data_IF_965214717346
#
_entry.id   IF_965214717346
#
_cell.length_a   1.000
_cell.length_b   1.000
_cell.length_c   1.000
_cell.angle_alpha   90.00
_cell.angle_beta   90.00
_cell.angle_gamma   90.00
#
_symmetry.space_group_name_H-M   'P 1'
#
loop_
_entity.id
_entity.type
_entity.pdbx_description
1 polymer ?
#
# COMPACT_ATOMS: atom_id res chain seq x y z
N UNK A 1 -26.48 43.64 0.02
CA UNK A 1 -25.94 42.82 -0.77
C UNK A 1 -24.82 41.54 0.11
N UNK A 2 -24.03 42.58 0.87
CA UNK A 2 -22.57 41.54 1.49
C UNK A 2 -22.94 40.61 2.73
N UNK A 3 -24.26 40.88 3.30
CA UNK A 3 -24.84 40.22 4.87
C UNK A 3 -25.04 38.32 4.25
N UNK A 4 -26.35 38.56 3.34
CA UNK A 4 -26.64 37.32 2.75
C UNK A 4 -25.73 36.09 1.97
N UNK A 5 -24.41 37.10 1.62
CA UNK A 5 -23.37 35.92 1.05
C UNK A 5 -22.37 35.65 2.42
N UNK A 6 -22.02 35.93 3.03
CA UNK A 6 -21.50 35.59 4.32
C UNK A 6 -22.21 34.74 5.05
N UNK A 7 -23.51 35.23 5.17
CA UNK A 7 -24.38 34.00 6.18
C UNK A 7 -24.27 32.62 5.36
N UNK A 8 -24.31 32.77 4.01
CA UNK A 8 -24.58 31.71 2.57
C UNK A 8 -23.50 30.69 3.49
N UNK A 9 -22.00 31.57 2.99
CA UNK A 9 -20.69 31.25 3.45
C UNK A 9 -20.71 30.67 4.65
N UNK A 10 -20.90 31.03 5.75
CA UNK A 10 -20.83 30.71 7.08
C UNK A 10 -21.59 29.16 7.60
N UNK A 11 -23.22 29.08 6.08
CA UNK A 11 -23.30 27.96 6.77
C UNK A 11 -23.18 26.88 5.82
N UNK A 12 -22.39 26.88 4.72
CA UNK A 12 -22.11 26.20 4.00
C UNK A 12 -20.43 25.51 5.06
N UNK A 13 -20.23 26.52 5.60
CA UNK A 13 -18.83 26.12 6.21
C UNK A 13 -19.13 25.14 7.49
N UNK A 14 -20.22 25.60 8.34
CA UNK A 14 -21.11 24.90 9.54
C UNK A 14 -21.23 23.25 8.85
N UNK A 15 -22.05 23.07 8.01
CA UNK A 15 -22.22 22.09 7.21
C UNK A 15 -21.01 21.52 7.01
N UNK A 16 -20.31 21.68 6.20
CA UNK A 16 -19.04 21.14 5.54
C UNK A 16 -17.97 20.36 6.70
N UNK A 17 -18.25 21.24 8.12
CA UNK A 17 -17.66 20.81 9.21
C UNK A 17 -18.20 20.17 9.88
N UNK A 18 -19.89 19.97 10.00
CA UNK A 18 -20.47 19.34 10.50
C UNK A 18 -20.13 17.19 9.81
N UNK A 19 -20.05 17.79 8.71
CA UNK A 19 -20.10 16.38 7.85
C UNK A 19 -18.57 16.13 8.00
N UNK A 20 -17.33 16.87 8.14
CA UNK A 20 -15.81 15.87 8.20
C UNK A 20 -16.38 15.66 9.63
N UNK A 21 -16.65 16.10 10.36
CA UNK A 21 -16.54 15.34 11.95
C UNK A 21 -17.76 14.40 11.87
N UNK A 22 -18.51 14.35 11.50
CA UNK A 22 -19.58 12.85 11.46
C UNK A 22 -18.74 11.73 10.49
N UNK A 23 -18.09 12.17 9.50
CA UNK A 23 -17.15 11.21 8.97
C UNK A 23 -16.21 10.83 9.93
N UNK A 24 -15.26 11.79 10.29
CA UNK A 24 -14.37 11.45 10.82
C UNK A 24 -14.98 10.00 12.28
N UNK A 25 -15.77 10.81 13.03
CA UNK A 25 -16.11 9.55 14.43
C UNK A 25 -16.61 8.69 13.34
N UNK A 26 -17.21 7.75 12.33
CA UNK A 26 -17.25 6.98 11.97
C UNK A 26 -16.40 6.21 11.32
N UNK A 27 -15.25 6.65 11.00
CA UNK A 27 -14.28 5.91 10.47
C UNK A 27 -13.26 5.71 12.07
N UNK A 28 -13.02 6.68 12.48
CA UNK A 28 -12.36 6.43 13.63
C UNK A 28 -12.66 5.85 15.02
N UNK A 29 -14.16 5.20 14.71
CA UNK A 29 -14.86 4.47 15.90
C UNK A 29 -14.34 2.83 15.44
N UNK A 30 -14.10 2.23 14.79
CA UNK A 30 -13.88 1.03 14.54
C UNK A 30 -12.21 0.92 14.84
N UNK A 31 -11.50 1.92 14.48
CA UNK A 31 -10.03 1.73 15.14
C UNK A 31 -9.72 1.79 16.47
N UNK A 32 -10.10 2.82 17.44
CA UNK A 32 -11.09 2.63 18.91
C UNK A 32 -10.77 1.46 19.25
N UNK A 33 -12.39 0.54 18.71
CA UNK A 33 -12.56 -0.54 19.35
C UNK A 33 -11.45 -1.52 19.63
N UNK A 34 -11.04 -1.10 18.27
CA UNK A 34 -9.26 -2.49 17.84
C UNK A 34 -8.29 -1.71 18.81
N UNK A 35 -8.19 -0.60 18.90
CA UNK A 35 -6.97 -0.27 19.83
C UNK A 35 -7.45 -1.13 21.14
N UNK A 36 -8.83 -0.75 21.59
CA UNK A 36 -8.91 -0.60 22.91
C UNK A 36 -9.01 -2.54 23.43
N UNK A 37 -9.65 -2.90 21.89
CA UNK A 37 -9.38 -4.69 22.33
C UNK A 37 -8.13 -5.04 22.22
N UNK A 38 -6.82 -4.46 21.78
CA UNK A 38 -5.90 -4.82 22.22
C UNK A 38 -5.36 -4.90 23.33
N UNK A 39 -5.80 -3.70 24.49
CA UNK A 39 -4.93 -3.85 25.59
C UNK A 39 -6.13 -3.82 26.48
N UNK A 40 -7.45 -4.98 26.31
CA UNK A 40 -7.79 -5.53 27.60
C UNK A 40 -7.70 -6.87 27.71
N UNK A 41 -7.36 -7.09 28.91
CA UNK A 41 -7.09 -8.51 29.81
C UNK A 41 -7.95 -9.58 29.11
N UNK A 42 -7.29 -10.55 29.16
CA UNK A 42 -8.18 -12.21 29.16
C UNK A 42 -9.06 -12.03 27.53
N UNK A 43 -9.29 -12.95 27.25
CA UNK A 43 -9.69 -13.29 26.00
C UNK A 43 -11.52 -12.33 25.59
N UNK A 44 -11.01 -11.37 24.79
CA UNK A 44 -12.44 -10.67 24.35
C UNK A 44 -13.19 -11.65 23.14
N UNK A 45 -14.68 -12.02 23.85
CA UNK A 45 -15.40 -12.58 22.26
C UNK A 45 -16.06 -11.95 21.48
N UNK A 46 -16.08 -10.61 21.66
CA UNK A 46 -16.40 -9.79 20.23
C UNK A 46 -16.02 -8.49 20.38
N UNK A 47 -15.95 -7.64 19.47
CA UNK A 47 -15.33 -6.50 19.18
C UNK A 47 -16.32 -5.39 19.70
N UNK A 48 -16.31 -4.95 21.04
CA UNK A 48 -17.04 -3.86 21.70
C UNK A 48 -16.13 -2.53 22.48
N UNK A 49 -16.81 -1.43 22.53
CA UNK A 49 -16.54 -0.67 23.16
C UNK A 49 -16.66 -0.95 24.50
N UNK A 50 -15.83 -0.90 25.19
CA UNK A 50 -15.73 -1.27 26.78
C UNK A 50 -15.16 -0.44 27.70
N UNK A 51 -15.33 0.64 28.55
CA UNK A 51 -15.31 2.23 29.14
C UNK A 51 -14.22 1.36 29.78
N UNK A 52 -14.83 -0.05 30.61
CA UNK A 52 -13.67 -0.27 31.85
C UNK A 52 -12.24 -1.00 31.31
N UNK A 53 -11.20 -0.38 30.63
CA UNK A 53 -10.06 -0.58 30.05
C UNK A 53 -9.39 -1.00 31.76
N UNK A 54 -8.54 -2.06 31.68
CA UNK A 54 -7.48 -2.43 32.15
C UNK A 54 -6.41 -2.39 31.51
N UNK A 55 -5.53 -1.21 31.02
CA UNK A 55 -4.48 -1.24 29.84
C UNK A 55 -3.43 -2.43 30.45
N UNK A 56 -3.27 -3.42 29.66
CA UNK A 56 -2.17 -4.18 29.79
C UNK A 56 -1.66 -4.58 28.32
N UNK A 57 -0.61 -4.78 28.44
CA UNK A 57 0.56 -5.36 27.18
C UNK A 57 0.33 -6.99 26.97
N UNK A 58 -0.18 -7.66 27.67
CA UNK A 58 -0.20 -9.26 27.62
C UNK A 58 -0.31 -9.47 26.44
N UNK A 59 -1.32 -9.54 25.58
CA UNK A 59 -2.08 -9.55 24.63
C UNK A 59 -0.95 -9.32 23.58
N UNK A 60 0.45 -8.32 23.61
CA UNK A 60 1.27 -7.80 22.96
C UNK A 60 2.14 -9.11 23.13
N UNK A 61 2.84 -9.35 24.46
CA UNK A 61 3.50 -10.21 24.51
C UNK A 61 3.25 -11.65 24.23
N UNK A 62 2.24 -12.04 24.53
CA UNK A 62 1.68 -13.76 24.39
C UNK A 62 1.54 -13.79 22.88
N UNK A 63 1.25 -12.51 21.95
CA UNK A 63 1.82 -12.76 20.62
C UNK A 63 2.62 -13.07 20.29
N UNK A 64 3.68 -12.35 20.66
CA UNK A 64 5.35 -13.32 20.06
C UNK A 64 5.62 -14.49 20.99
N UNK A 65 5.06 -14.57 22.41
CA UNK A 65 5.68 -15.86 23.46
C UNK A 65 4.72 -16.75 22.75
N UNK A 66 3.73 -17.22 22.49
CA UNK A 66 2.64 -17.82 22.56
C UNK A 66 2.53 -18.51 20.80
N UNK A 67 2.61 -17.77 19.90
CA UNK A 67 2.18 -17.43 18.72
C UNK A 67 3.57 -17.83 17.64
N UNK A 68 3.42 -17.42 16.16
CA UNK A 68 4.31 -17.74 15.62
C UNK A 68 4.28 -16.29 14.49
N UNK A 69 3.49 -15.32 15.67
CA UNK A 69 3.19 -13.63 14.87
C UNK A 69 4.67 -13.11 14.59
N UNK A 70 5.53 -13.47 15.37
CA UNK A 70 6.74 -12.66 14.82
C UNK A 70 7.38 -13.18 13.60
N UNK A 71 7.26 -14.49 13.32
CA UNK A 71 7.81 -15.26 11.85
C UNK A 71 7.29 -14.60 10.74
N UNK A 72 5.48 -14.06 11.06
CA UNK A 72 4.91 -13.94 10.15
C UNK A 72 4.71 -12.20 9.74
N UNK A 73 5.04 -11.79 10.60
CA UNK A 73 5.73 -10.27 10.82
C UNK A 73 6.79 -9.80 9.56
N UNK A 74 7.92 -10.88 10.33
CA UNK A 74 9.06 -10.75 9.63
C UNK A 74 8.90 -11.54 7.80
N UNK A 75 7.94 -12.59 7.67
CA UNK A 75 7.70 -12.79 6.33
C UNK A 75 7.26 -11.58 5.43
N UNK A 76 6.28 -11.23 6.21
CA UNK A 76 5.61 -9.50 5.40
C UNK A 76 6.74 -8.88 5.14
N UNK A 77 7.34 -8.25 6.22
CA UNK A 77 8.19 -7.16 5.87
C UNK A 77 9.23 -7.78 5.00
N UNK A 78 9.22 -9.07 4.41
CA UNK A 78 10.61 -9.23 3.85
C UNK A 78 10.20 -9.36 2.52
N UNK A 79 8.68 -9.81 2.67
CA UNK A 79 8.09 -9.76 1.13
C UNK A 79 7.72 -8.04 0.53
N UNK A 80 7.17 -7.43 1.90
CA UNK A 80 7.00 -5.88 1.53
C UNK A 80 7.73 -5.23 0.55
N UNK A 81 9.20 -5.56 1.18
CA UNK A 81 10.23 -4.54 1.07
C UNK A 81 11.24 -5.14 0.24
N UNK A 82 10.81 -6.49 -0.17
CA UNK A 82 11.83 -6.71 -2.05
C UNK A 82 10.46 -6.32 -3.23
N UNK A 83 9.30 -6.47 -2.76
CA UNK A 83 8.21 -6.38 -3.58
C UNK A 83 8.30 -4.50 -4.22
N UNK A 84 8.44 -3.71 -2.67
CA UNK A 84 8.44 -2.41 -3.05
C UNK A 84 9.82 -2.12 -4.17
N UNK A 85 10.75 -2.51 -3.64
CA UNK A 85 12.18 -2.09 -4.21
C UNK A 85 12.02 -2.60 -5.63
N UNK A 86 11.61 -3.78 -5.83
CA UNK A 86 12.13 -4.32 -7.23
C UNK A 86 10.61 -3.64 -8.08
N UNK A 87 8.78 -3.64 -7.57
CA UNK A 87 8.27 -3.00 -8.11
C UNK A 87 8.41 -1.74 -8.69
N UNK A 88 8.99 -0.66 -7.79
CA UNK A 88 9.05 0.57 -7.91
C UNK A 88 9.77 1.20 -8.78
N UNK A 89 11.27 -0.10 -8.51
CA UNK A 89 12.26 -0.13 -9.87
C UNK A 89 11.93 0.03 -11.33
N UNK A 90 11.36 -0.91 -11.53
CA UNK A 90 10.14 -1.49 -12.63
C UNK A 90 9.44 -0.37 -13.13
N UNK A 91 8.02 0.54 -12.42
CA UNK A 91 7.30 1.06 -12.85
C UNK A 91 8.31 2.23 -13.17
N UNK A 92 9.29 2.85 -12.33
CA UNK A 92 10.00 3.81 -12.74
C UNK A 92 10.45 4.17 -14.28
N UNK A 93 11.37 3.27 -14.02
CA UNK A 93 11.77 2.52 -15.65
C UNK A 93 10.87 2.62 -16.77
N UNK A 94 10.32 1.84 -16.68
CA UNK A 94 9.25 1.82 -17.80
C UNK A 94 8.47 2.82 -17.64
N UNK A 95 7.71 3.99 -16.45
CA UNK A 95 7.14 4.93 -16.97
C UNK A 95 7.99 6.12 -18.12
N UNK A 96 9.40 6.08 -17.06
CA UNK A 96 10.74 6.95 -18.08
C UNK A 96 10.20 6.55 -19.25
N UNK A 97 10.43 5.41 -19.60
CA UNK A 97 10.82 4.18 -21.12
C UNK A 97 9.86 4.87 -22.05
N UNK A 98 8.62 4.87 -21.58
CA UNK A 98 6.98 5.13 -22.35
C UNK A 98 7.15 6.90 -22.15
N UNK A 99 7.37 7.22 -21.74
CA UNK A 99 7.22 8.93 -21.41
C UNK A 99 8.03 9.50 -22.45
N UNK A 100 9.43 8.98 -22.64
CA UNK A 100 10.71 9.88 -23.27
C UNK A 100 11.03 9.22 -24.55
N UNK A 101 10.75 7.88 -24.52
CA UNK A 101 11.28 6.94 -25.94
C UNK A 101 9.96 6.44 -26.71
N UNK A 102 10.62 6.90 -27.95
CA UNK A 102 9.86 5.87 -29.22
C UNK A 102 10.21 4.77 -29.53
N UNK A 103 9.78 4.06 -29.15
CA UNK A 103 9.85 2.66 -29.55
C UNK A 103 8.71 1.50 -30.24
N UNK A 104 9.05 0.36 -31.15
CA UNK A 104 7.77 -0.27 -31.99
C UNK A 104 6.97 -0.68 -30.74
N UNK A 105 5.23 -0.81 -31.13
CA UNK A 105 4.68 -1.21 -30.20
C UNK A 105 4.65 -0.46 -28.68
N UNK A 106 5.12 0.81 -28.61
CA UNK A 106 4.92 1.48 -27.58
C UNK A 106 3.21 2.07 -27.15
N UNK A 107 2.68 2.26 -28.00
CA UNK A 107 0.90 2.39 -27.35
C UNK A 107 0.44 1.15 -27.60
N UNK A 108 0.71 0.30 -28.28
CA UNK A 108 -0.20 -1.06 -28.20
C UNK A 108 0.52 -1.84 -26.96
N UNK A 109 1.54 -1.80 -26.36
CA UNK A 109 1.61 -2.53 -24.99
C UNK A 109 1.23 -1.68 -23.70
N UNK A 110 1.32 -0.39 -23.98
CA UNK A 110 0.46 0.48 -23.01
C UNK A 110 -1.44 -0.25 -22.94
N UNK A 111 -1.88 -0.53 -24.11
CA UNK A 111 -3.31 -0.51 -24.24
C UNK A 111 -3.18 -1.79 -23.88
N UNK A 112 -2.32 -3.06 -23.95
CA UNK A 112 -2.10 -4.37 -23.64
C UNK A 112 -1.75 -4.47 -21.75
N UNK A 113 -1.35 -3.39 -21.04
CA UNK A 113 -1.59 -3.16 -19.80
C UNK A 113 -2.71 -3.28 -19.28
N UNK A 114 -3.57 -2.19 -20.02
CA UNK A 114 -4.96 -1.75 -19.42
C UNK A 114 -5.93 -3.01 -19.57
N UNK A 115 -5.79 -3.40 -20.37
CA UNK A 115 -6.60 -4.92 -21.08
C UNK A 115 -6.17 -6.52 -20.14
N UNK A 116 -4.98 -6.73 -19.84
CA UNK A 116 -4.43 -7.46 -18.83
C UNK A 116 -4.98 -7.05 -17.63
N UNK A 117 -5.55 -5.85 -16.84
CA UNK A 117 -5.49 -5.32 -15.88
C UNK A 117 -7.08 -6.00 -15.81
N UNK A 118 -7.67 -5.83 -16.60
CA UNK A 118 -9.50 -6.31 -16.81
C UNK A 118 -9.62 -7.73 -16.50
N UNK A 119 -8.62 -8.39 -16.29
CA UNK A 119 -8.84 -9.55 -15.86
C UNK A 119 -9.02 -10.09 -13.79
N UNK A 120 -9.74 -10.33 -13.80
CA UNK A 120 -10.49 -10.08 -12.40
C UNK A 120 -9.08 -11.47 -11.63
N UNK A 121 -8.28 -10.69 -10.43
CA UNK A 121 -7.07 -11.38 -10.20
C UNK A 121 -8.02 -12.36 -9.37
N UNK A 122 -8.96 -12.23 -8.15
CA UNK A 122 -9.66 -13.80 -8.00
C UNK A 122 -10.26 -14.77 -8.80
N UNK A 123 -10.25 -14.39 -10.34
CA UNK A 123 -10.21 -15.51 -11.00
C UNK A 123 -8.88 -16.51 -11.95
N UNK A 124 -7.93 -15.78 -11.39
CA UNK A 124 -6.64 -16.04 -11.85
C UNK A 124 -5.75 -16.75 -10.43
N UNK A 125 -6.15 -16.85 -9.51
CA UNK A 125 -6.14 -17.53 -8.10
C UNK A 125 -5.84 -19.38 -8.25
N UNK A 126 -6.70 -20.28 -9.46
CA UNK A 126 -6.84 -21.16 -9.55
C UNK A 126 -5.59 -21.86 -10.20
N UNK A 127 -5.18 -20.80 -10.98
CA UNK A 127 -4.01 -20.31 -12.62
C UNK A 127 -2.61 -20.34 -11.29
N UNK A 128 -2.95 -19.43 -10.89
CA UNK A 128 -1.65 -19.34 -9.83
C UNK A 128 -1.32 -20.35 -8.70
N UNK A 129 -2.50 -20.99 -8.46
CA UNK A 129 -1.75 -22.03 -7.48
C UNK A 129 -1.55 -23.47 -8.63
N UNK A 130 -1.98 -23.81 -9.55
CA UNK A 130 -1.38 -24.77 -10.05
C UNK A 130 -0.18 -24.70 -10.92
N UNK A 131 0.00 -23.13 -11.49
CA UNK A 131 1.34 -23.13 -11.81
C UNK A 131 2.25 -22.80 -10.25
N UNK A 132 2.20 -22.46 -9.02
CA UNK A 132 3.11 -23.11 -7.82
C UNK A 132 3.18 -24.35 -7.82
N UNK A 133 2.42 -24.97 -7.75
CA UNK A 133 2.10 -26.58 -7.85
C UNK A 133 3.51 -26.92 -9.10
N UNK A 134 3.15 -26.68 -10.37
CA UNK A 134 4.07 -26.72 -11.35
C UNK A 134 5.71 -26.57 -11.00
N UNK A 135 5.91 -25.27 -10.19
CA UNK A 135 6.94 -24.98 -10.13
C UNK A 135 7.66 -25.30 -8.58
N UNK A 136 7.04 -25.87 -7.91
CA UNK A 136 7.44 -26.04 -6.75
C UNK A 136 7.32 -25.37 -5.41
N UNK A 137 6.22 -24.22 -5.92
CA UNK A 137 6.44 -22.86 -5.60
C UNK A 137 5.67 -22.76 -4.25
N UNK A 138 4.89 -23.69 -3.64
CA UNK A 138 4.06 -23.74 -2.61
C UNK A 138 5.29 -23.35 -1.30
N UNK A 139 4.08 -22.29 -0.65
CA UNK A 139 5.30 -21.94 1.02
C UNK A 139 6.45 -20.95 0.25
N UNK A 140 6.40 -20.49 -0.95
CA UNK A 140 7.95 -19.82 -1.20
C UNK A 140 7.36 -18.29 -1.49
N UNK A 141 8.38 -17.61 -0.51
CA UNK A 141 7.58 -16.35 -0.90
C UNK A 141 8.30 -15.23 -2.14
N UNK A 142 9.40 -16.03 -2.85
CA UNK A 142 9.76 -15.27 -3.90
C UNK A 142 8.26 -15.69 -4.65
N UNK A 143 7.97 -16.35 -5.05
CA UNK A 143 6.72 -16.70 -5.88
C UNK A 143 5.55 -15.41 -5.49
N UNK A 144 5.38 -15.49 -4.32
CA UNK A 144 4.52 -14.59 -3.76
C UNK A 144 4.85 -13.15 -4.45
N UNK A 145 5.77 -12.91 -4.08
CA UNK A 145 6.65 -11.65 -4.42
C UNK A 145 7.13 -11.46 -5.60
N UNK A 146 6.87 -12.63 -7.00
CA UNK A 146 6.42 -12.57 -8.07
C UNK A 146 5.29 -12.01 -9.03
N UNK A 147 4.42 -12.53 -7.83
CA UNK A 147 3.00 -12.08 -8.46
C UNK A 147 2.47 -10.76 -8.11
N UNK A 148 3.03 -10.26 -6.93
CA UNK A 148 2.84 -8.77 -6.33
C UNK A 148 3.30 -8.10 -7.06
N UNK A 149 4.47 -7.88 -7.80
CA UNK A 149 5.23 -7.69 -8.74
C UNK A 149 4.46 -7.41 -10.02
N UNK A 150 4.48 -8.38 -10.97
CA UNK A 150 3.85 -8.94 -11.91
C UNK A 150 2.43 -8.15 -11.74
N UNK A 151 1.53 -8.66 -10.76
CA UNK A 151 0.11 -7.81 -11.09
C UNK A 151 0.16 -6.35 -10.77
N UNK A 152 1.43 -5.65 -10.29
CA UNK A 152 1.55 -4.29 -9.72
C UNK A 152 2.02 -3.48 -11.25
N UNK A 153 2.97 -3.78 -11.85
CA UNK A 153 3.59 -3.33 -13.05
C UNK A 153 2.41 -2.09 -14.04
N UNK A 154 1.30 -3.12 -14.10
CA UNK A 154 0.57 -2.60 -15.88
C UNK A 154 0.13 -1.37 -15.54
N UNK A 155 -0.95 -1.18 -14.44
CA UNK A 155 -1.26 0.26 -14.17
C UNK A 155 -0.39 1.25 -13.69
N UNK A 156 0.25 0.74 -13.12
CA UNK A 156 1.44 1.64 -12.15
C UNK A 156 2.11 2.28 -12.71
N UNK A 157 2.76 1.45 -14.32
CA UNK A 157 4.11 1.67 -15.47
C UNK A 157 2.74 2.89 -16.26
N UNK A 158 1.21 2.52 -15.93
CA UNK A 158 1.17 3.74 -17.61
C UNK A 158 0.53 4.89 -15.94
N UNK A 159 0.08 4.83 -14.90
CA UNK A 159 0.57 6.22 -14.28
C UNK A 159 1.97 6.61 -14.09
N UNK A 160 2.86 6.36 -14.05
CA UNK A 160 4.02 6.81 -13.75
C UNK A 160 4.55 7.17 -15.41
N UNK A 161 4.38 7.02 -16.44
CA UNK A 161 4.59 7.47 -17.59
C UNK A 161 3.27 8.86 -17.45
N UNK A 162 2.06 8.97 -16.76
CA UNK A 162 1.19 10.03 -17.59
C UNK A 162 1.95 11.10 -16.46
N UNK A 163 2.55 10.54 -15.18
CA UNK A 163 3.23 11.49 -14.22
C UNK A 163 4.81 11.97 -14.79
N UNK A 164 5.49 11.00 -15.30
CA UNK A 164 6.33 11.56 -16.29
C UNK A 164 6.25 12.97 -17.50
N UNK A 165 5.14 12.52 -18.15
CA UNK A 165 5.09 13.71 -19.49
C UNK A 165 4.62 14.75 -18.71
N UNK A 166 4.07 14.72 -17.47
CA UNK A 166 4.26 16.68 -17.10
C UNK A 166 5.25 17.12 -16.64
N UNK A 167 6.30 16.47 -17.18
CA UNK A 167 7.91 16.99 -16.97
C UNK A 167 8.29 17.62 -18.44
N UNK A 168 8.57 18.79 -18.47
CA UNK A 168 8.41 19.80 -20.00
C UNK A 168 9.93 18.66 -20.37
N UNK A 169 9.53 18.63 -21.62
CA UNK A 169 11.33 17.95 -22.41
C UNK A 169 11.49 19.16 -22.77
N UNK A 170 11.55 19.81 -22.98
CA UNK A 170 12.76 21.06 -23.04
C UNK A 170 14.00 20.61 -21.66
N UNK A 171 13.37 20.16 -21.32
CA UNK A 171 14.54 20.34 -19.83
C UNK A 171 15.51 18.49 -20.33
N UNK A 172 14.76 17.66 -20.92
CA UNK A 172 15.87 16.91 -21.08
C UNK A 172 16.72 17.46 -22.63
N UNK A 173 16.01 18.27 -23.25
CA UNK A 173 16.57 18.92 -24.45
C UNK A 173 18.25 20.09 -23.74
N UNK A 174 17.47 20.29 -23.55
CA UNK A 174 18.59 21.30 -22.76
C UNK A 174 19.77 20.43 -22.08
N UNK A 175 19.47 19.63 -21.12
CA UNK A 175 20.40 18.48 -20.38
C UNK A 175 21.54 17.93 -21.81
N UNK A 176 20.69 17.61 -22.75
CA UNK A 176 21.33 16.73 -24.16
C UNK A 176 22.30 17.90 -24.78
N UNK A 177 22.00 19.35 -24.63
CA UNK A 177 22.83 20.11 -25.38
C UNK A 177 24.12 20.33 -24.28
N UNK A 178 24.08 20.29 -23.26
CA UNK A 178 25.03 20.55 -22.02
C UNK A 178 25.74 19.26 -21.90
N UNK A 179 25.52 18.41 -23.17
CA UNK A 179 26.35 17.45 -23.20
C UNK A 179 25.81 15.52 -21.83
N UNK A 180 24.82 16.28 -20.91
CA UNK A 180 24.16 15.30 -20.31
C UNK A 180 23.68 13.72 -21.31
N UNK A 181 24.19 12.51 -20.99
CA UNK A 181 23.92 11.13 -21.29
C UNK A 181 22.73 10.86 -20.57
N UNK A 182 22.13 9.52 -20.91
CA UNK A 182 20.83 9.14 -20.85
C UNK A 182 21.06 9.06 -19.28
N UNK A 183 21.80 8.29 -18.75
CA UNK A 183 22.23 8.21 -17.23
C UNK A 183 21.71 8.97 -16.80
N UNK A 184 22.26 10.40 -16.74
CA UNK A 184 22.84 11.54 -16.05
C UNK A 184 21.35 12.35 -15.95
N UNK A 185 20.98 12.60 -17.00
CA UNK A 185 19.50 13.01 -17.44
C UNK A 185 18.15 12.49 -16.47
N UNK A 186 18.76 10.71 -16.43
CA UNK A 186 17.42 10.62 -15.70
C UNK A 186 17.28 10.67 -14.53
N UNK A 187 18.67 10.16 -13.63
CA UNK A 187 19.03 9.98 -12.29
C UNK A 187 19.02 11.64 -11.52
N UNK A 188 19.76 12.52 -12.08
CA UNK A 188 20.10 13.74 -11.57
C UNK A 188 18.75 14.56 -12.30
N UNK A 189 17.71 14.85 -13.25
CA UNK A 189 17.57 16.24 -14.05
C UNK A 189 15.83 15.65 -13.99
N UNK A 190 15.31 14.47 -14.05
CA UNK A 190 14.17 13.94 -14.36
C UNK A 190 13.65 13.31 -13.27
N UNK A 191 14.29 12.16 -12.64
CA UNK A 191 14.16 11.72 -11.57
C UNK A 191 13.32 12.53 -10.30
N UNK A 192 14.51 13.33 -9.89
CA UNK A 192 13.90 14.33 -8.97
C UNK A 192 12.66 14.90 -8.74
N UNK A 193 12.26 15.07 -9.85
CA UNK A 193 10.97 15.97 -10.41
C UNK A 193 9.81 15.17 -10.18
N UNK A 194 9.56 13.54 -10.59
CA UNK A 194 9.02 12.67 -10.15
C UNK A 194 8.86 12.09 -8.95
N UNK A 195 9.74 12.28 -8.02
CA UNK A 195 9.99 11.96 -6.60
C UNK A 195 8.62 11.64 -5.94
N UNK A 196 7.83 12.56 -6.18
CA UNK A 196 6.13 12.42 -5.52
C UNK A 196 5.51 11.28 -5.43
N UNK A 197 5.62 11.08 -6.96
CA UNK A 197 5.07 9.49 -7.75
C UNK A 197 5.56 8.29 -7.24
N UNK A 198 7.19 8.45 -7.12
CA UNK A 198 7.91 7.45 -6.66
C UNK A 198 7.51 6.66 -5.40
N UNK A 199 7.41 8.09 -4.59
CA UNK A 199 7.00 7.68 -3.19
C UNK A 199 5.42 7.12 -2.84
N UNK A 200 4.81 7.30 -3.59
CA UNK A 200 3.30 7.03 -3.79
C UNK A 200 3.50 5.58 -4.20
N UNK A 201 4.28 5.34 -5.37
CA UNK A 201 4.14 3.90 -5.79
C UNK A 201 5.18 3.17 -4.91
N UNK A 202 6.04 3.18 -3.86
CA UNK A 202 6.68 2.15 -3.35
C UNK A 202 5.77 2.69 -2.29
N UNK A 203 4.88 3.33 -1.37
CA UNK A 203 4.25 3.03 -0.48
C UNK A 203 3.43 2.30 -0.80
N UNK A 204 2.82 2.34 -1.68
CA UNK A 204 1.57 0.65 -2.35
C UNK A 204 1.64 -0.50 -2.58
N UNK A 205 3.42 -0.78 -2.85
CA UNK A 205 3.69 -1.48 -3.13
C UNK A 205 4.17 -2.11 -1.73
N UNK A 206 4.70 -1.67 -0.64
CA UNK A 206 5.08 -1.91 0.37
C UNK A 206 3.48 -2.33 1.08
N UNK A 207 2.80 -1.71 0.99
CA UNK A 207 1.12 -1.99 1.57
C UNK A 207 0.84 -3.63 1.55
N UNK A 208 0.72 -3.33 0.00
CA UNK A 208 -0.32 -4.38 -0.96
C UNK A 208 -0.01 -5.73 0.22
N UNK A 209 1.64 -6.33 0.20
CA UNK A 209 1.48 -7.32 0.96
C UNK A 209 0.98 -7.93 2.72
N UNK A 210 0.81 -6.41 3.40
CA UNK A 210 0.55 -6.18 4.66
C UNK A 210 -1.21 -6.63 4.83
N UNK A 211 -2.08 -6.84 3.77
CA UNK A 211 -3.02 -6.51 3.47
C UNK A 211 -4.09 -7.68 2.79
N UNK A 212 -2.82 -8.37 2.02
CA UNK A 212 -3.29 -9.50 1.55
C UNK A 212 -3.66 -10.58 1.96
N UNK A 213 -4.98 -11.11 2.20
CA UNK A 213 -5.21 -12.59 2.77
C UNK A 213 -5.36 -13.66 1.76
N UNK A 214 -6.08 -13.07 0.67
CA UNK A 214 -6.32 -14.28 -0.29
C UNK A 214 -5.31 -14.81 -0.81
N UNK A 215 -4.77 -13.97 -2.13
CA UNK A 215 -3.42 -14.58 -2.42
C UNK A 215 -2.71 -15.22 -1.49
N UNK A 216 -2.23 -14.67 -0.86
CA UNK A 216 -1.42 -15.23 0.31
C UNK A 216 -2.07 -17.02 0.82
N UNK A 217 -2.99 -16.96 1.51
CA UNK A 217 -3.91 -18.42 2.16
C UNK A 217 -3.94 -19.10 0.66
N UNK A 218 -3.81 -18.92 -0.15
CA UNK A 218 -3.98 -20.29 -1.68
C UNK A 218 -2.30 -20.79 -1.75
N UNK A 219 -1.14 -19.83 -1.27
CA UNK A 219 0.12 -20.22 -1.89
C UNK A 219 1.00 -20.38 -0.73
N UNK A 220 0.68 -20.26 0.31
CA UNK A 220 1.19 -20.37 1.61
C UNK A 220 0.11 -21.24 2.60
N UNK A 221 0.50 -22.26 2.51
CA UNK A 221 -0.20 -23.62 3.35
C UNK A 221 0.55 -24.24 4.71
N UNK A 222 1.62 -23.69 4.88
CA UNK A 222 2.41 -24.15 6.05
C UNK A 222 2.74 -23.01 7.39
N UNK A 223 1.95 -23.10 8.65
CA UNK A 223 2.16 -21.57 9.44
C UNK A 223 3.56 -20.84 9.51
N UNK A 224 4.35 -21.43 9.10
CA UNK A 224 5.80 -21.07 8.96
C UNK A 224 5.79 -19.63 8.42
N UNK A 225 5.57 -20.09 6.87
CA UNK A 225 5.73 -19.44 5.86
C UNK A 225 4.53 -18.61 6.08
N UNK A 226 3.70 -18.33 6.83
CA UNK A 226 2.63 -17.65 6.85
C UNK A 226 2.98 -15.53 6.55
N UNK A 227 1.78 -14.85 5.92
CA UNK A 227 2.05 -14.04 5.94
C UNK A 227 1.19 -13.56 6.88
N UNK A 228 1.60 -11.94 7.69
CA UNK A 228 0.94 -11.36 8.95
C UNK A 228 -0.63 -11.62 8.93
N UNK A 229 -0.93 -10.86 7.71
CA UNK A 229 -2.87 -11.50 7.53
C UNK A 229 -3.32 -12.51 7.57
N UNK A 230 -2.62 -13.61 6.89
CA UNK A 230 -2.69 -14.97 6.98
C UNK A 230 -2.52 -15.52 8.13
N UNK A 231 -1.54 -15.13 8.84
CA UNK A 231 -1.50 -15.63 10.31
C UNK A 231 -2.41 -14.84 11.45
N UNK A 232 -3.04 -13.59 11.37
CA UNK A 232 -3.56 -13.23 12.20
C UNK A 232 -5.37 -13.62 11.90
N UNK A 233 -5.96 -14.00 10.80
CA UNK A 233 -6.89 -14.80 10.29
C UNK A 233 -7.34 -15.98 10.81
N UNK A 234 -6.33 -16.60 11.29
CA UNK A 234 -6.28 -18.14 12.24
C UNK A 234 -7.15 -17.45 13.87
N UNK A 235 -6.62 -16.22 14.23
CA UNK A 235 -7.03 -15.58 15.51
C UNK A 235 -8.57 -15.69 15.74
N UNK A 236 -9.04 -15.39 14.41
CA UNK A 236 -10.63 -15.38 14.34
C UNK A 236 -11.48 -16.20 13.20
N UNK A 237 -10.99 -17.16 12.95
CA UNK A 237 -11.62 -18.27 11.90
C UNK A 237 -12.03 -19.03 12.48
N UNK A 238 -12.44 -19.61 14.51
CA UNK A 238 -12.88 -20.33 14.92
C UNK A 238 -13.63 -19.25 15.83
N UNK A 239 -15.22 -19.51 15.50
CA UNK A 239 -15.99 -18.77 16.26
C UNK A 239 -16.13 -19.00 17.71
N UNK A 240 -15.73 -20.30 18.19
CA UNK A 240 -15.76 -20.98 19.31
C UNK A 240 -14.60 -19.93 20.17
N UNK A 241 -13.62 -20.12 19.36
CA UNK A 241 -12.06 -20.08 20.17
C UNK A 241 -11.84 -18.56 20.01
N UNK A 242 -12.22 -17.61 19.38
CA UNK A 242 -11.61 -16.23 18.77
C UNK A 242 -10.99 -15.50 19.83
N UNK A 243 -9.77 -15.13 19.12
CA UNK A 243 -8.50 -14.69 20.11
C UNK A 243 -8.63 -12.78 19.65
N UNK A 244 -9.55 -12.24 19.73
CA UNK A 244 -10.18 -10.90 19.42
C UNK A 244 -8.85 -9.97 19.81
N UNK A 245 -8.47 -10.04 20.85
CA UNK A 245 -7.22 -8.91 21.46
C UNK A 245 -6.11 -9.76 20.79
N UNK A 246 -5.51 -10.80 20.73
CA UNK A 246 -4.19 -11.17 19.54
C UNK A 246 -4.26 -10.47 18.07
N UNK A 247 -5.69 -10.98 18.03
CA UNK A 247 -6.14 -10.28 16.17
C UNK A 247 -5.57 -8.79 16.37
N UNK A 248 -6.21 -8.15 16.86
CA UNK A 248 -6.52 -6.43 17.47
C UNK A 248 -4.68 -5.77 17.72
N UNK A 249 -4.29 -6.49 18.19
CA UNK A 249 -2.72 -6.68 19.43
C UNK A 249 -1.78 -6.15 17.84
N UNK A 250 -1.79 -7.63 17.25
CA UNK A 250 -1.34 -7.66 15.44
C UNK A 250 -1.27 -6.28 14.55
N UNK A 251 -2.63 -6.52 14.65
CA UNK A 251 -3.04 -5.36 13.73
C UNK A 251 -2.63 -4.20 13.93
N UNK A 252 -2.64 -3.81 14.94
CA UNK A 252 -1.82 -2.09 15.77
C UNK A 252 -0.18 -2.41 15.20
N UNK A 253 0.39 -3.69 15.27
CA UNK A 253 2.02 -3.98 15.49
C UNK A 253 1.79 -3.90 13.41
N UNK A 254 0.68 -4.28 12.50
CA UNK A 254 1.05 -3.75 11.07
C UNK A 254 0.83 -2.66 10.90
N UNK A 255 0.28 -1.58 11.71
CA UNK A 255 0.09 0.22 10.84
C UNK A 255 1.41 0.59 11.17
N UNK A 256 2.64 -0.18 12.20
CA UNK A 256 3.41 0.62 12.83
C UNK A 256 4.68 0.91 11.39
N UNK A 257 4.99 0.07 10.59
CA UNK A 257 6.09 -0.02 9.09
C UNK A 257 5.39 0.54 8.23
N UNK A 258 3.51 0.61 8.30
CA UNK A 258 3.47 1.74 6.92
C UNK A 258 3.80 3.20 7.71
N UNK A 259 3.13 3.79 8.72
CA UNK A 259 3.28 4.20 9.43
C UNK A 259 4.60 5.02 9.45
N UNK A 260 6.05 4.14 9.84
CA UNK A 260 6.84 4.85 9.52
C UNK A 260 7.59 4.78 8.25
N UNK A 261 7.03 4.22 7.38
CA UNK A 261 7.63 4.40 5.50
C UNK A 261 6.32 5.90 5.34
N UNK A 262 5.37 6.04 5.55
CA UNK A 262 4.48 6.73 5.55
C UNK A 262 5.09 8.60 5.94
N UNK A 263 5.86 8.65 7.52
CA UNK A 263 6.28 9.29 8.28
C UNK A 263 7.65 9.97 7.26
N UNK A 264 8.71 8.94 6.13
CA UNK A 264 9.41 9.48 5.55
C UNK A 264 9.38 9.50 4.39
N UNK A 265 8.05 9.40 3.87
CA UNK A 265 7.79 9.52 2.30
C UNK A 265 6.57 10.66 1.99
N UNK A 266 6.36 11.31 3.40
CA UNK A 266 5.21 12.26 3.56
C UNK A 266 5.50 13.52 2.80
N UNK A 267 6.71 14.03 2.98
CA UNK A 267 7.46 15.53 2.39
C UNK A 267 7.61 15.31 0.91
N UNK A 268 7.86 14.52 0.42
CA UNK A 268 7.88 14.19 -1.23
C UNK A 268 6.26 13.90 -1.67
N UNK A 269 5.02 13.96 -0.74
CA UNK A 269 3.99 14.21 -1.67
C UNK A 269 3.57 15.66 -1.43
N UNK A 270 3.91 16.31 -0.09
CA UNK A 270 3.20 18.27 0.13
C UNK A 270 4.41 18.53 -0.83
N UNK A 271 5.44 18.46 -1.38
CA UNK A 271 6.32 19.11 -2.41
C UNK A 271 5.72 19.42 -3.78
N UNK A 272 4.74 18.30 -4.08
CA UNK A 272 3.93 17.76 -5.38
C UNK A 272 2.79 19.01 -5.61
N UNK A 273 2.09 18.69 -4.28
CA UNK A 273 1.00 19.47 -3.84
C UNK A 273 0.85 20.95 -4.13
N UNK A 274 2.37 21.50 -3.29
CA UNK A 274 2.24 22.87 -3.24
C UNK A 274 2.75 23.80 -4.89
N UNK A 275 3.64 22.73 -5.49
CA UNK A 275 3.84 23.05 -7.21
C UNK A 275 3.03 23.27 -8.40
N UNK A 276 1.88 22.74 -8.04
CA UNK A 276 0.69 22.60 -8.65
C UNK A 276 -0.43 23.91 -8.86
N UNK A 277 -0.02 24.25 -7.47
CA UNK A 277 -0.98 25.34 -6.97
C UNK A 277 -0.64 26.84 -7.45
N UNK A 278 0.24 27.25 -8.17
CA UNK A 278 0.84 28.21 -8.32
C UNK A 278 0.64 28.50 -9.83
N UNK A 279 -0.47 28.45 -10.63
CA UNK A 279 -0.55 28.47 -11.64
C UNK A 279 -2.36 29.20 -11.50
N UNK A 280 -2.20 30.75 -10.78
CA UNK A 280 -3.39 31.01 -10.36
C UNK A 280 -3.60 32.57 -11.01
#
# INVERSE_FOLDING_TARGET
>A
MNNSIKLKRRLTQTLTYLYLIGLSIVIIYPLLITIMSAFKAGNVAAFKLDTNIDFNFDNFKGLFTETLYGTWYLNTLIIALVTMAVQTSIIVLAGYAYSRYNFLARKQSLVFFLIIQMVPTMAALTAFFVMALMLNALNHSWFLIFLYVGGGIPMNAWLMKGYFDTVPMSLDESAKLDGAGHFRRFWQIVLPLVRPMVAVQALWAFMGPFGDYILSSFLLREKEYFTVAVGLQTFVNNAKNMKIAYFSAGAILIALPICILFFFLQKNFVSGLTSGGDKG
#
